data_IF_146373320146
#
_entry.id   IF_146373320146
#
_cell.length_a   1.000
_cell.length_b   1.000
_cell.length_c   1.000
_cell.angle_alpha   90.00
_cell.angle_beta   90.00
_cell.angle_gamma   90.00
#
_symmetry.space_group_name_H-M   'P 1'
#
loop_
_entity.id
_entity.type
_entity.pdbx_description
1 polymer ?
#
# COMPACT_ATOMS: atom_id res chain seq x y z
N UNK A 1 -34.95 -14.57 37.01
CA UNK A 1 -34.72 -14.44 35.03
C UNK A 1 -33.52 -15.56 34.68
N UNK A 2 -34.09 -16.19 34.21
CA UNK A 2 -32.90 -17.07 33.40
C UNK A 2 -32.30 -17.12 32.87
N UNK A 3 -30.96 -17.23 32.27
CA UNK A 3 -30.14 -16.45 32.12
C UNK A 3 -29.19 -17.54 31.11
N UNK A 4 -30.16 -18.19 30.58
CA UNK A 4 -29.78 -19.16 30.14
C UNK A 4 -29.21 -19.14 28.76
N UNK A 5 -29.60 -17.66 27.84
CA UNK A 5 -29.29 -17.68 26.82
C UNK A 5 -27.95 -16.60 26.58
N UNK A 6 -27.36 -16.40 28.09
CA UNK A 6 -25.81 -15.74 27.46
C UNK A 6 -24.53 -16.28 27.59
N UNK A 7 -23.75 -16.00 27.03
CA UNK A 7 -22.47 -16.65 27.01
C UNK A 7 -21.53 -16.21 27.93
N UNK A 8 -21.02 -16.95 29.19
CA UNK A 8 -20.61 -16.16 30.04
C UNK A 8 -18.56 -16.82 29.54
N UNK A 9 -18.14 -15.13 29.18
CA UNK A 9 -17.09 -15.81 29.02
C UNK A 9 -15.97 -16.15 30.32
N UNK A 10 -16.51 -15.85 31.43
CA UNK A 10 -15.36 -16.45 32.40
C UNK A 10 -15.69 -18.02 32.48
N UNK A 11 -16.56 -18.84 32.09
CA UNK A 11 -16.71 -20.26 32.08
C UNK A 11 -16.06 -20.81 30.98
N UNK A 12 -15.98 -20.28 29.78
CA UNK A 12 -15.41 -20.86 28.83
C UNK A 12 -14.21 -21.53 28.90
N UNK A 13 -13.90 -22.44 27.80
CA UNK A 13 -12.79 -23.09 28.22
C UNK A 13 -12.02 -22.30 26.82
N UNK A 14 -10.71 -22.65 26.91
CA UNK A 14 -9.55 -21.65 25.43
C UNK A 14 -10.30 -22.25 24.37
N UNK A 15 -10.54 -23.32 24.06
CA UNK A 15 -11.40 -23.50 22.73
C UNK A 15 -12.51 -23.50 22.23
N UNK A 16 -13.39 -23.45 23.28
CA UNK A 16 -14.43 -22.88 23.05
C UNK A 16 -14.45 -20.96 23.07
N UNK A 17 -13.66 -19.98 23.98
CA UNK A 17 -13.51 -18.89 23.68
C UNK A 17 -12.66 -18.65 22.23
N UNK A 18 -12.03 -19.23 21.56
CA UNK A 18 -11.31 -19.64 19.90
C UNK A 18 -12.64 -19.54 19.17
N UNK A 19 -13.48 -20.85 19.35
CA UNK A 19 -14.70 -20.73 18.44
C UNK A 19 -15.64 -19.42 18.42
N UNK A 20 -15.75 -19.01 19.69
CA UNK A 20 -16.58 -17.37 19.98
C UNK A 20 -15.88 -16.54 18.78
N UNK A 21 -14.58 -16.35 19.06
CA UNK A 21 -13.80 -15.51 18.34
C UNK A 21 -14.34 -15.76 17.07
N UNK A 22 -13.49 -17.05 16.51
CA UNK A 22 -13.41 -17.09 14.77
C UNK A 22 -15.20 -16.78 14.24
N UNK A 23 -16.58 -17.37 15.26
CA UNK A 23 -17.54 -16.67 14.79
C UNK A 23 -18.02 -15.68 14.78
N UNK A 24 -17.19 -14.88 15.78
CA UNK A 24 -17.52 -13.33 15.92
C UNK A 24 -16.55 -12.83 16.03
N UNK A 25 -15.54 -12.41 14.88
CA UNK A 25 -14.40 -11.59 15.09
C UNK A 25 -14.62 -10.65 15.71
N UNK A 26 -15.50 -9.64 15.62
CA UNK A 26 -15.62 -8.10 16.32
C UNK A 26 -16.15 -8.54 18.07
N UNK A 27 -16.67 -9.25 18.30
CA UNK A 27 -16.76 -9.63 19.56
C UNK A 27 -15.65 -9.32 20.67
N UNK A 28 -14.62 -8.51 21.01
CA UNK A 28 -13.63 -7.44 21.40
C UNK A 28 -13.82 -8.08 22.70
N UNK A 29 -14.96 -8.08 23.16
CA UNK A 29 -14.58 -8.57 25.33
C UNK A 29 -14.13 -10.46 25.02
N UNK A 30 -14.28 -10.95 24.34
CA UNK A 30 -14.16 -12.38 24.11
C UNK A 30 -12.74 -12.21 23.71
N UNK A 31 -11.87 -11.96 22.89
CA UNK A 31 -10.75 -11.49 22.13
C UNK A 31 -10.10 -11.00 22.72
N UNK A 32 -10.49 -10.38 24.19
CA UNK A 32 -9.18 -9.57 24.83
C UNK A 32 -9.08 -10.60 25.89
N UNK A 33 -10.50 -11.81 26.49
CA UNK A 33 -9.67 -12.19 27.12
C UNK A 33 -8.85 -13.44 27.00
N UNK A 34 -9.35 -14.12 25.71
CA UNK A 34 -9.12 -14.81 24.70
C UNK A 34 -6.72 -14.62 25.08
N UNK A 35 -6.48 -13.26 24.41
CA UNK A 35 -5.33 -12.90 24.46
C UNK A 35 -4.81 -12.84 26.32
N UNK A 36 -5.39 -12.44 27.01
CA UNK A 36 -5.60 -12.46 28.39
C UNK A 36 -5.01 -14.10 28.52
N UNK A 37 -5.71 -15.09 28.70
CA UNK A 37 -5.35 -16.20 28.95
C UNK A 37 -3.97 -16.90 28.41
N UNK A 38 -4.12 -16.71 26.97
CA UNK A 38 -2.92 -16.88 26.34
C UNK A 38 -1.96 -16.92 26.54
N UNK A 39 -1.64 -15.44 27.18
CA UNK A 39 -0.76 -14.71 28.02
C UNK A 39 -0.07 -15.50 29.09
N UNK A 40 -1.15 -15.58 29.73
CA UNK A 40 -0.97 -16.55 31.21
C UNK A 40 -0.40 -17.93 31.27
N UNK A 41 -1.08 -18.59 29.95
CA UNK A 41 -0.72 -19.90 29.99
C UNK A 41 0.93 -20.32 29.50
N UNK A 42 1.39 -18.91 28.61
CA UNK A 42 2.71 -18.92 28.44
C UNK A 42 2.82 -19.85 27.61
N UNK A 43 4.90 -19.63 26.96
CA UNK A 43 5.12 -20.66 25.57
C UNK A 43 4.67 -20.00 24.24
N UNK A 44 5.18 -20.27 23.30
CA UNK A 44 5.57 -19.48 21.64
C UNK A 44 4.55 -20.06 20.69
N UNK A 45 3.46 -21.13 21.12
CA UNK A 45 2.50 -21.04 20.17
C UNK A 45 1.84 -19.90 19.75
N UNK A 46 1.45 -19.19 20.77
CA UNK A 46 0.48 -17.82 20.35
C UNK A 46 2.24 -16.68 20.33
N UNK A 47 2.31 -16.34 19.16
CA UNK A 47 3.19 -15.65 18.81
C UNK A 47 2.74 -13.68 18.22
N UNK A 48 3.57 -13.19 18.23
CA UNK A 48 3.20 -11.69 18.00
C UNK A 48 2.50 -11.28 17.01
N UNK A 49 2.15 -12.02 15.91
CA UNK A 49 1.20 -11.82 14.50
C UNK A 49 -0.30 -12.42 15.26
N UNK A 50 -0.33 -13.13 16.30
CA UNK A 50 -1.64 -13.52 16.28
C UNK A 50 -2.08 -12.84 17.40
N UNK A 51 -1.55 -11.90 18.37
CA UNK A 51 -1.55 -10.82 19.08
C UNK A 51 -2.16 -9.50 18.21
N UNK A 52 -0.79 -9.36 16.98
CA UNK A 52 -1.68 -8.05 16.15
C UNK A 52 -2.88 -8.09 15.53
N UNK A 53 -3.17 -9.53 15.33
CA UNK A 53 -4.39 -9.53 13.79
C UNK A 53 -5.23 -9.51 15.34
N UNK A 54 -5.11 -9.88 16.54
CA UNK A 54 -6.21 -9.70 17.74
C UNK A 54 -6.61 -8.20 18.07
N UNK A 55 -5.37 -7.58 17.96
CA UNK A 55 -5.43 -5.95 18.33
C UNK A 55 -6.18 -5.03 17.35
N UNK A 56 -6.20 -5.50 16.06
CA UNK A 56 -7.07 -5.22 14.72
C UNK A 56 -8.77 -4.76 15.03
N UNK A 57 -9.59 -6.13 15.98
CA UNK A 57 -10.56 -5.85 16.26
C UNK A 57 -10.80 -5.53 17.75
N UNK A 58 -10.20 -4.99 18.51
CA UNK A 58 -10.17 -4.45 19.68
C UNK A 58 -9.62 -2.67 19.93
N UNK A 59 -11.48 -2.40 20.30
CA UNK A 59 -11.10 -0.79 20.67
C UNK A 59 -10.09 -0.49 21.08
N UNK A 60 -9.27 -1.15 22.34
CA UNK A 60 -8.60 -0.62 23.25
C UNK A 60 -7.19 -1.71 22.84
N UNK A 61 -6.67 -1.21 22.19
CA UNK A 61 -5.09 -2.15 21.36
C UNK A 61 -3.86 -2.17 22.75
N UNK A 62 -4.00 -1.11 23.97
CA UNK A 62 -3.23 -1.39 24.77
C UNK A 62 -3.41 -3.24 25.51
N UNK A 63 -4.22 -3.43 25.95
CA UNK A 63 -4.43 -4.61 26.54
C UNK A 63 -3.31 -5.58 25.48
N UNK A 64 -3.04 -5.24 24.27
CA UNK A 64 -2.37 -6.11 23.82
C UNK A 64 -1.40 -5.94 23.93
N UNK A 65 -0.94 -4.60 23.35
CA UNK A 65 0.31 -4.15 23.57
C UNK A 65 1.11 -4.28 24.84
N UNK A 66 0.43 -4.03 25.97
CA UNK A 66 0.95 -4.71 27.30
C UNK A 66 1.77 -5.94 27.33
N UNK A 67 0.97 -6.85 27.20
CA UNK A 67 0.92 -8.59 26.72
C UNK A 67 2.05 -8.33 26.17
N UNK A 68 2.48 -8.32 25.06
CA UNK A 68 3.73 -8.10 23.66
C UNK A 68 4.44 -7.85 24.57
N UNK A 69 4.72 -6.96 24.89
CA UNK A 69 5.61 -5.51 25.89
C UNK A 69 6.06 -6.70 27.04
N UNK A 70 5.59 -7.08 28.00
CA UNK A 70 5.63 -8.41 29.07
C UNK A 70 6.63 -8.66 29.03
N UNK A 71 6.24 -9.93 27.60
CA UNK A 71 7.03 -11.09 26.71
C UNK A 71 8.15 -10.46 25.94
N UNK A 72 8.03 -9.22 25.85
CA UNK A 72 9.55 -8.62 25.02
C UNK A 72 11.04 -9.42 26.40
N UNK A 73 11.74 -10.09 25.58
CA UNK A 73 12.91 -11.02 26.36
C UNK A 73 13.80 -9.88 26.65
N UNK A 74 15.44 -10.14 26.81
CA UNK A 74 15.86 -9.08 27.29
C UNK A 74 16.62 -8.53 26.03
N UNK A 75 16.27 -7.45 25.54
CA UNK A 75 16.98 -6.41 24.48
C UNK A 75 18.10 -5.84 24.71
N UNK A 76 18.36 -6.60 26.10
CA UNK A 76 19.77 -5.90 26.44
C UNK A 76 21.20 -6.39 25.95
N UNK A 77 21.86 -4.90 25.50
CA UNK A 77 22.98 -5.30 24.63
C UNK A 77 24.21 -6.58 25.05
N UNK A 78 23.64 -7.33 26.31
CA UNK A 78 24.64 -8.11 27.08
C UNK A 78 25.29 -9.17 26.10
N UNK A 79 24.84 -9.42 24.72
CA UNK A 79 25.46 -10.24 23.84
C UNK A 79 25.75 -9.82 22.54
N UNK A 80 25.85 -8.00 22.35
CA UNK A 80 26.37 -7.13 21.29
C UNK A 80 27.89 -7.67 20.97
N UNK A 81 28.82 -7.97 22.26
CA UNK A 81 30.34 -8.22 21.78
C UNK A 81 30.53 -9.58 20.95
N UNK A 82 29.61 -10.52 21.54
CA UNK A 82 29.80 -11.90 20.73
C UNK A 82 29.52 -11.66 19.48
N UNK A 83 28.28 -11.20 19.33
CA UNK A 83 27.48 -11.15 17.86
C UNK A 83 28.71 -10.22 16.83
N UNK A 84 28.98 -9.35 17.15
CA UNK A 84 29.98 -8.23 16.80
C UNK A 84 31.43 -9.74 16.40
N UNK A 85 31.92 -10.19 17.39
CA UNK A 85 33.15 -11.14 16.77
C UNK A 85 32.34 -12.38 16.09
N UNK A 86 31.57 -12.64 16.28
CA UNK A 86 31.09 -13.48 15.24
C UNK A 86 31.21 -13.22 13.35
N UNK A 87 30.41 -11.91 13.30
CA UNK A 87 30.52 -11.02 12.03
C UNK A 87 32.05 -10.84 12.08
N UNK A 88 32.71 -10.68 12.49
CA UNK A 88 34.29 -10.24 12.34
C UNK A 88 34.89 -11.69 12.00
N UNK A 89 34.29 -12.17 11.77
CA UNK A 89 35.39 -13.63 11.17
C UNK A 89 36.10 -12.67 10.25
N UNK A 90 37.13 -12.75 9.96
CA UNK A 90 38.67 -12.50 9.40
C UNK A 90 38.48 -13.04 7.89
N UNK A 91 37.88 -12.38 6.74
CA UNK A 91 37.97 -12.62 5.60
C UNK A 91 37.34 -11.09 5.12
N UNK A 92 38.33 -10.00 5.54
CA UNK A 92 38.87 -9.06 4.75
C UNK A 92 38.72 -9.10 3.23
N UNK A 93 37.81 -8.74 2.58
CA UNK A 93 37.70 -7.96 0.92
C UNK A 93 38.11 -6.89 1.22
N UNK A 94 39.28 -6.50 1.26
CA UNK A 94 40.09 -5.14 0.80
C UNK A 94 39.22 -4.38 -0.36
N UNK A 95 38.13 -3.87 0.01
CA UNK A 95 37.58 -3.09 -1.20
C UNK A 95 37.53 -2.22 -0.77
N UNK A 96 38.32 -1.36 -1.05
CA UNK A 96 39.08 0.24 -1.02
C UNK A 96 37.30 0.98 -1.22
N UNK A 97 37.69 1.79 0.06
CA UNK A 97 36.55 2.91 0.87
C UNK A 97 37.03 3.75 -0.35
N UNK A 98 36.34 3.99 -1.44
CA UNK A 98 36.51 5.55 -2.59
C UNK A 98 35.78 6.43 -1.55
N UNK A 99 35.95 7.85 -1.50
CA UNK A 99 35.18 8.67 -0.99
C UNK A 99 33.94 9.44 -1.99
N UNK A 100 32.62 9.23 -1.83
CA UNK A 100 31.70 9.34 -2.86
C UNK A 100 31.41 10.79 -1.99
N UNK A 101 31.34 11.53 -2.69
CA UNK A 101 30.98 12.96 -2.33
C UNK A 101 29.17 13.10 -2.98
N UNK A 102 28.47 13.15 -1.99
CA UNK A 102 27.45 13.17 -2.66
C UNK A 102 26.82 14.46 -2.31
N UNK A 103 26.10 15.05 -3.08
CA UNK A 103 25.46 16.23 -3.07
C UNK A 103 24.03 16.37 -2.35
N UNK A 104 23.51 17.29 -1.97
CA UNK A 104 22.05 17.26 -1.43
C UNK A 104 21.13 17.53 -2.34
N UNK A 105 20.24 16.98 -2.50
CA UNK A 105 19.18 17.17 -3.54
C UNK A 105 19.96 16.72 -5.22
N UNK A 106 21.02 15.92 -5.29
CA UNK A 106 21.36 14.95 -5.73
C UNK A 106 20.67 13.57 -5.58
N UNK A 107 21.45 12.44 -6.43
CA UNK A 107 20.88 11.14 -7.22
C UNK A 107 22.39 10.71 -6.04
N UNK A 108 21.62 9.74 -5.81
CA UNK A 108 22.64 8.92 -4.33
C UNK A 108 23.08 7.57 -5.43
N UNK A 109 22.29 7.13 -6.49
CA UNK A 109 22.67 6.05 -6.83
C UNK A 109 24.14 6.47 -7.56
N UNK A 110 25.12 5.30 -7.92
CA UNK A 110 26.30 5.25 -9.09
C UNK A 110 25.64 4.96 -10.25
N UNK A 111 26.14 5.32 -11.43
CA UNK A 111 26.22 4.91 -12.79
C UNK A 111 25.76 3.35 -12.60
N UNK A 112 26.83 2.82 -12.58
CA UNK A 112 26.59 1.43 -12.60
C UNK A 112 25.87 0.53 -11.26
N UNK A 113 25.31 1.45 -10.58
CA UNK A 113 24.01 0.75 -9.54
C UNK A 113 22.81 1.07 -10.89
N UNK A 114 22.65 2.15 -11.59
CA UNK A 114 21.81 2.27 -12.78
C UNK A 114 21.54 1.12 -13.78
N UNK A 115 22.80 0.62 -13.76
CA UNK A 115 22.87 -0.76 -15.21
C UNK A 115 22.62 -1.55 -14.63
N UNK A 116 22.51 -1.93 -13.51
CA UNK A 116 22.06 -3.49 -13.08
C UNK A 116 20.60 -3.68 -12.82
N UNK A 117 19.77 -2.19 -13.07
CA UNK A 117 18.42 -2.07 -12.57
C UNK A 117 18.22 -1.95 -14.13
N UNK A 118 18.72 -1.60 -15.01
CA UNK A 118 18.26 -1.08 -16.26
C UNK A 118 17.78 -2.84 -17.15
N UNK A 119 16.26 -3.14 -17.24
CA UNK A 119 16.07 -3.88 -18.40
C UNK A 119 15.92 -3.51 -19.90
N UNK A 120 15.95 -4.29 -20.83
CA UNK A 120 15.75 -3.96 -21.63
C UNK A 120 14.57 -3.42 -22.41
N UNK A 121 13.65 -3.89 -21.70
CA UNK A 121 12.28 -3.90 -22.03
C UNK A 121 12.12 -2.69 -21.02
N UNK A 122 12.69 -2.21 -20.43
CA UNK A 122 12.18 -0.72 -19.63
C UNK A 122 12.55 0.38 -20.36
N UNK A 123 12.29 0.75 -21.76
CA UNK A 123 12.36 1.78 -22.66
C UNK A 123 11.60 3.03 -22.04
N UNK A 124 11.16 3.37 -21.23
CA UNK A 124 10.25 4.44 -20.49
C UNK A 124 11.13 5.77 -21.02
N UNK A 125 12.29 6.01 -20.64
CA UNK A 125 12.91 6.93 -20.90
C UNK A 125 13.42 7.05 -22.72
N UNK A 126 13.18 6.05 -23.34
CA UNK A 126 13.94 5.83 -25.06
C UNK A 126 12.82 7.06 -25.64
N UNK A 127 11.74 7.24 -25.35
CA UNK A 127 10.67 8.29 -25.96
C UNK A 127 11.39 9.63 -26.04
N UNK A 128 12.12 9.73 -24.87
CA UNK A 128 12.71 11.37 -24.21
C UNK A 128 13.97 11.40 -25.07
N UNK A 129 14.44 10.37 -25.07
CA UNK A 129 15.88 10.46 -25.80
C UNK A 129 15.82 10.80 -27.22
N UNK A 130 15.09 10.37 -27.78
CA UNK A 130 14.67 10.50 -29.41
C UNK A 130 14.07 11.96 -29.82
N UNK A 131 13.48 12.58 -28.48
CA UNK A 131 12.50 14.06 -28.50
C UNK A 131 14.20 15.32 -29.23
N UNK A 132 15.88 14.75 -28.78
CA UNK A 132 16.65 15.33 -28.94
C UNK A 132 17.43 15.73 -30.11
N UNK A 133 16.69 14.49 -31.27
CA UNK A 133 17.46 14.22 -32.72
C UNK A 133 16.11 14.23 -33.67
N UNK A 134 15.03 14.35 -33.28
CA UNK A 134 13.88 14.63 -34.55
C UNK A 134 13.48 15.93 -33.76
N UNK A 135 13.91 17.34 -34.18
CA UNK A 135 13.01 18.79 -34.08
C UNK A 135 13.45 18.94 -35.84
N UNK A 136 12.13 18.25 -36.36
CA UNK A 136 11.42 19.05 -37.49
C UNK A 136 10.42 17.54 -38.06
N UNK A 137 8.94 18.48 -37.62
CA UNK A 137 7.92 17.62 -38.39
C UNK A 137 7.03 18.04 -37.16
N UNK A 138 5.63 18.59 -37.83
CA UNK A 138 4.40 19.40 -37.21
C UNK A 138 3.87 17.77 -36.44
N UNK A 139 2.90 18.26 -35.81
CA UNK A 139 1.37 17.47 -35.62
C UNK A 139 1.52 15.84 -34.80
N UNK A 140 1.31 15.98 -33.77
CA UNK A 140 1.42 14.78 -32.23
C UNK A 140 0.18 15.41 -31.85
N UNK A 141 -0.83 15.32 -32.11
CA UNK A 141 -2.04 15.58 -31.18
C UNK A 141 -2.65 13.51 -31.36
N UNK A 142 -2.65 13.03 -30.20
CA UNK A 142 -3.07 12.05 -30.37
C UNK A 142 -2.74 10.61 -29.52
N UNK A 143 -1.96 10.70 -28.85
CA UNK A 143 -1.61 9.62 -28.10
C UNK A 143 -1.37 9.50 -26.07
N UNK A 144 -2.13 10.15 -25.52
CA UNK A 144 -2.12 10.33 -24.17
C UNK A 144 -2.78 9.80 -23.24
N UNK A 145 -3.95 9.89 -23.69
CA UNK A 145 -5.24 8.94 -23.14
C UNK A 145 -5.62 7.81 -23.72
N UNK A 146 -5.08 6.75 -23.08
CA UNK A 146 -5.49 5.26 -23.17
C UNK A 146 -6.99 5.19 -23.28
N UNK A 147 -7.35 4.74 -24.20
CA UNK A 147 -8.93 4.76 -24.13
C UNK A 147 -9.18 4.22 -23.11
N UNK A 148 -8.75 3.20 -21.85
CA UNK A 148 -9.21 2.63 -20.75
C UNK A 148 -9.65 3.79 -19.91
N UNK A 149 -9.44 4.77 -19.78
CA UNK A 149 -8.79 5.78 -18.95
C UNK A 149 -10.62 6.50 -19.51
N UNK A 150 -10.97 6.78 -20.15
CA UNK A 150 -11.89 8.10 -20.40
C UNK A 150 -13.19 7.17 -19.66
N UNK A 151 -13.42 8.16 -19.09
CA UNK A 151 -14.78 8.16 -17.65
C UNK A 151 -15.63 8.99 -17.58
N UNK A 152 -16.75 9.00 -17.48
CA UNK A 152 -17.57 10.28 -17.39
C UNK A 152 -17.33 11.27 -16.17
N UNK A 153 -16.48 11.09 -15.19
CA UNK A 153 -16.41 11.87 -13.97
C UNK A 153 -14.84 12.46 -14.26
N UNK A 154 -13.85 11.62 -15.01
CA UNK A 154 -13.02 12.37 -15.57
C UNK A 154 -13.11 13.55 -16.45
N UNK A 155 -14.08 13.24 -17.07
CA UNK A 155 -14.80 14.32 -18.43
C UNK A 155 -14.97 15.21 -17.30
N UNK A 156 -15.96 15.54 -16.45
CA UNK A 156 -16.38 16.50 -15.82
C UNK A 156 -15.79 17.10 -14.93
N UNK A 157 -14.62 16.34 -14.43
CA UNK A 157 -13.44 17.15 -13.56
C UNK A 157 -12.79 18.30 -14.44
N UNK A 158 -12.68 17.72 -15.72
CA UNK A 158 -12.19 18.68 -17.17
C UNK A 158 -13.02 19.86 -17.36
N UNK A 159 -13.92 19.51 -17.71
CA UNK A 159 -14.88 21.09 -17.86
C UNK A 159 -15.48 21.51 -16.49
N UNK A 160 -15.07 20.88 -15.28
CA UNK A 160 -15.54 22.24 -14.13
C UNK A 160 -13.77 22.72 -13.96
N UNK A 161 -13.01 22.41 -14.23
CA UNK A 161 -11.25 22.97 -14.46
C UNK A 161 -11.18 24.08 -15.52
N UNK A 162 -12.62 24.27 -16.58
CA UNK A 162 -12.38 25.06 -17.81
C UNK A 162 -11.76 24.39 -19.24
N UNK A 163 -11.55 23.05 -19.25
CA UNK A 163 -10.72 22.08 -20.04
C UNK A 163 -11.84 21.82 -21.11
N UNK A 164 -12.79 22.13 -21.68
CA UNK A 164 -13.79 22.46 -22.68
C UNK A 164 -13.51 21.42 -23.52
N UNK A 165 -11.96 21.52 -24.34
CA UNK A 165 -11.63 21.03 -25.65
C UNK A 165 -11.63 19.51 -25.11
N UNK A 166 -10.57 19.13 -23.79
CA UNK A 166 -10.16 17.90 -23.41
C UNK A 166 -11.68 17.06 -22.99
N UNK A 167 -12.44 17.63 -21.64
CA UNK A 167 -13.79 17.24 -21.66
C UNK A 167 -14.55 16.60 -23.29
N UNK A 168 -14.81 17.32 -23.89
CA UNK A 168 -15.10 17.15 -25.88
C UNK A 168 -14.55 15.87 -26.19
N UNK A 169 -13.30 16.01 -25.65
CA UNK A 169 -12.56 14.71 -26.57
C UNK A 169 -13.00 13.19 -25.82
N UNK A 170 -13.29 13.38 -24.29
CA UNK A 170 -13.34 12.51 -23.85
C UNK A 170 -14.76 12.13 -23.53
N UNK A 171 -16.06 12.91 -24.08
CA UNK A 171 -17.41 12.67 -24.01
C UNK A 171 -17.68 12.15 -25.62
N UNK A 172 -16.80 12.68 -26.50
CA UNK A 172 -17.13 11.91 -28.30
C UNK A 172 -16.82 10.69 -28.10
N UNK A 173 -15.63 10.05 -26.98
CA UNK A 173 -15.14 8.45 -27.03
C UNK A 173 -16.26 8.00 -26.28
N UNK A 174 -16.53 8.25 -24.93
CA UNK A 174 -17.84 7.55 -24.45
C UNK A 174 -19.20 7.30 -24.94
N UNK A 175 -19.12 8.40 -26.14
CA UNK A 175 -20.63 8.67 -27.16
C UNK A 175 -20.18 7.39 -27.92
N UNK A 176 -18.73 7.06 -28.71
CA UNK A 176 -18.57 5.72 -29.24
C UNK A 176 -18.57 4.56 -28.45
N UNK A 177 -18.02 4.23 -27.50
CA UNK A 177 -17.90 3.24 -27.08
C UNK A 177 -19.52 2.63 -26.21
N UNK A 178 -20.58 3.94 -26.25
CA UNK A 178 -21.84 3.34 -25.19
C UNK A 178 -23.25 3.86 -26.07
N UNK A 179 -23.20 3.09 -27.32
CA UNK A 179 -24.51 3.37 -27.90
C UNK A 179 -25.75 3.73 -27.41
N UNK A 180 -25.94 3.16 -26.24
CA UNK A 180 -27.29 3.54 -25.46
C UNK A 180 -27.31 4.70 -24.82
N UNK A 181 -26.31 5.49 -24.97
CA UNK A 181 -26.16 6.56 -24.04
C UNK A 181 -25.86 7.71 -24.87
N UNK A 182 -26.58 7.23 -26.45
CA UNK A 182 -25.42 8.60 -27.31
C UNK A 182 -26.42 9.75 -26.70
N UNK A 183 -27.66 9.95 -27.00
CA UNK A 183 -28.12 11.36 -26.63
C UNK A 183 -28.04 12.21 -25.81
N UNK A 184 -27.28 11.38 -24.40
CA UNK A 184 -27.00 11.94 -23.19
C UNK A 184 -25.66 12.58 -23.42
N UNK A 185 -24.26 11.90 -23.71
CA UNK A 185 -22.73 12.52 -24.01
C UNK A 185 -23.33 13.51 -25.55
N UNK A 186 -23.95 13.33 -26.66
CA UNK A 186 -24.31 14.82 -27.15
C UNK A 186 -24.99 15.72 -26.73
N UNK A 187 -25.74 15.87 -25.89
CA UNK A 187 -26.20 16.83 -25.12
C UNK A 187 -25.16 17.67 -24.09
N UNK A 188 -24.31 17.06 -23.38
CA UNK A 188 -23.24 17.42 -22.73
C UNK A 188 -22.38 17.98 -23.36
N UNK A 189 -22.21 17.48 -24.77
CA UNK A 189 -20.92 17.90 -25.69
C UNK A 189 -21.62 19.32 -25.96
N UNK A 190 -22.75 19.46 -26.53
CA UNK A 190 -23.46 21.06 -26.72
C UNK A 190 -23.60 21.68 -25.55
N UNK A 191 -23.74 21.18 -24.13
CA UNK A 191 -23.85 22.50 -23.23
C UNK A 191 -22.69 22.58 -23.21
N UNK A 192 -21.57 22.63 -23.54
CA UNK A 192 -19.93 22.94 -23.47
C UNK A 192 -19.88 23.74 -24.83
N UNK A 193 -20.31 23.83 -25.88
CA UNK A 193 -20.63 24.16 -26.81
C UNK A 193 -20.90 25.75 -26.89
N UNK A 194 -22.03 25.83 -25.90
CA UNK A 194 -22.62 27.02 -25.63
C UNK A 194 -22.15 28.30 -24.56
N UNK A 195 -21.59 27.68 -23.40
CA UNK A 195 -20.55 28.02 -22.52
C UNK A 195 -19.32 29.06 -23.31
N UNK A 196 -19.34 29.33 -23.99
CA UNK A 196 -18.14 30.06 -24.99
C UNK A 196 -18.86 30.92 -25.41
#
# INVERSE_FOLDING_TARGET
MDRSGYINLKTLTMDELAGVVNLYPWYGAARRELCVRMAKMGGNAWGKEQYADAAMYLGDRRVVADIVRDRAGDYSDKDLSTLLHSYISDEKKTQGYERTVHVVGGDYFTQAQYDTVRKDDDNVFSRFAVKSSLESGEDGDGALLDEDFCTETLAQIYAEQGYYDQAKRIYSRLLLKNPEKNAYFAALIEKFGQEI
#
